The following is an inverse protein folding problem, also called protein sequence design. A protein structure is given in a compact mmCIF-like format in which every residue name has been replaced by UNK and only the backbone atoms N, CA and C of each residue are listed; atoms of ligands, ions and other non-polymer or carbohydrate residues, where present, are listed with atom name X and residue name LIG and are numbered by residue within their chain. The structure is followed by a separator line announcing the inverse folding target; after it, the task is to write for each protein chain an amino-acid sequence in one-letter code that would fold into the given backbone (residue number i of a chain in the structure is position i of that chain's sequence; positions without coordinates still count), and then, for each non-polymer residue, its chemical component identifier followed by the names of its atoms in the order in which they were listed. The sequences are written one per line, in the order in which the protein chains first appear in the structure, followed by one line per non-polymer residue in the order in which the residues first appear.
data_IF_089830474600
#
_entry.id   IF_089830474600
#
_cell.length_a   1.000
_cell.length_b   1.000
_cell.length_c   1.000
_cell.angle_alpha   90.00
_cell.angle_beta   90.00
_cell.angle_gamma   90.00
#
_symmetry.space_group_name_H-M   'P 1'
#
loop_
_entity.id
_entity.type
_entity.pdbx_description
1 polymer ?
#
# COMPACT_ATOMS: atom_id res chain seq x y z
N UNK A 1 -5.77 -12.30 -11.47
CA UNK A 1 -5.05 -10.85 -12.38
C UNK A 1 -4.57 -10.33 -11.03
N UNK A 2 -3.22 -10.28 -11.18
CA UNK A 2 -2.90 -9.47 -10.39
C UNK A 2 -2.21 -8.03 -10.61
N UNK A 3 -3.07 -7.03 -10.06
CA UNK A 3 -3.16 -5.66 -10.48
C UNK A 3 -1.68 -4.87 -10.13
N UNK A 4 -0.60 -5.00 -10.65
CA UNK A 4 0.00 -4.20 -10.64
C UNK A 4 0.25 -2.58 -10.67
N UNK A 5 0.43 -2.20 -9.22
CA UNK A 5 0.56 -0.85 -9.28
C UNK A 5 1.38 -0.32 -8.27
N UNK A 6 1.86 1.18 -8.91
CA UNK A 6 2.80 1.59 -8.43
C UNK A 6 2.94 2.99 -7.51
N UNK A 7 3.60 2.19 -6.11
CA UNK A 7 4.10 2.95 -5.36
C UNK A 7 5.23 3.50 -4.55
N UNK A 8 5.18 5.07 -4.25
CA UNK A 8 6.53 5.65 -3.98
C UNK A 8 6.42 5.50 -2.69
N UNK A 9 7.58 5.30 -1.95
CA UNK A 9 7.84 4.83 -0.75
C UNK A 9 7.72 5.62 0.16
N UNK A 10 8.53 7.31 -0.23
CA UNK A 10 7.77 8.69 0.02
C UNK A 10 6.74 8.73 0.45
N UNK A 11 5.66 8.30 0.76
CA UNK A 11 4.08 8.32 0.39
C UNK A 11 3.22 6.95 0.92
N UNK A 12 4.52 6.23 2.00
CA UNK A 12 3.91 5.08 3.01
C UNK A 12 3.80 5.74 3.66
N UNK A 13 2.37 5.43 4.31
CA UNK A 13 2.00 5.77 5.69
C UNK A 13 2.69 5.17 6.89
N UNK A 14 2.89 3.25 6.58
CA UNK A 14 3.59 3.13 7.62
C UNK A 14 3.97 1.45 6.48
N UNK A 15 5.20 0.75 7.56
CA UNK A 15 6.16 -0.41 6.83
C UNK A 15 6.12 -0.94 7.73
N UNK A 16 5.64 -2.61 7.87
CA UNK A 16 6.04 -3.49 8.87
C UNK A 16 6.19 -4.99 8.15
N UNK A 17 7.41 -5.78 8.46
CA UNK A 17 7.41 -6.80 8.70
C UNK A 17 5.97 -7.95 8.57
N UNK A 18 5.05 -7.60 9.28
CA UNK A 18 4.09 -8.40 9.37
C UNK A 18 2.79 -8.22 9.02
N UNK A 19 1.91 -8.71 8.41
CA UNK A 19 0.61 -8.45 7.49
C UNK A 19 -0.28 -7.98 8.16
N UNK A 20 -0.50 -8.59 9.62
CA UNK A 20 -1.34 -8.41 10.72
C UNK A 20 -1.10 -6.63 11.34
N UNK A 21 0.08 -6.75 11.17
CA UNK A 21 0.08 -4.80 11.86
C UNK A 21 0.35 -4.38 10.89
N UNK A 22 0.54 -4.71 9.33
CA UNK A 22 0.49 -3.75 8.44
C UNK A 22 -1.09 -3.65 8.18
N UNK A 23 -2.06 -4.50 8.35
CA UNK A 23 -3.02 -4.76 7.94
C UNK A 23 -4.14 -4.00 9.47
N UNK A 24 -3.74 -3.77 10.40
CA UNK A 24 -4.14 -2.97 11.37
C UNK A 24 -4.00 -1.31 11.51
N UNK A 25 -2.76 -1.27 11.31
CA UNK A 25 -2.22 -0.02 10.93
C UNK A 25 -3.21 0.95 9.49
N UNK A 26 -3.26 0.18 8.54
CA UNK A 26 -4.02 0.29 7.76
C UNK A 26 -5.61 0.58 7.78
N UNK A 27 -5.93 0.32 8.89
CA UNK A 27 -7.47 0.06 9.12
C UNK A 27 -7.18 1.33 9.90
N UNK A 28 -6.46 1.29 10.83
CA UNK A 28 -6.59 2.79 12.04
C UNK A 28 -6.35 3.79 11.36
N UNK A 29 -5.49 3.94 9.99
CA UNK A 29 -5.32 5.26 9.08
C UNK A 29 -6.90 5.21 8.27
N UNK A 30 -7.24 4.65 7.68
CA UNK A 30 -8.68 4.63 7.12
C UNK A 30 -9.47 5.15 7.89
N UNK A 31 -9.87 4.74 9.19
CA UNK A 31 -10.25 5.12 10.48
C UNK A 31 -10.20 6.74 10.75
N UNK A 32 -9.26 7.13 10.68
CA UNK A 32 -8.86 8.11 10.86
C UNK A 32 -8.52 9.43 9.99
N UNK A 33 -8.59 8.85 9.04
CA UNK A 33 -8.06 9.71 7.44
C UNK A 33 -9.48 9.51 6.57
N UNK A 34 -10.23 8.68 6.47
CA UNK A 34 -11.72 8.01 5.85
C UNK A 34 -11.56 8.20 4.44
N UNK A 35 -9.95 7.32 4.51
CA UNK A 35 -9.42 7.21 2.92
C UNK A 35 -9.17 6.31 2.30
N UNK A 36 -9.51 5.76 1.36
CA UNK A 36 -9.17 4.21 0.91
C UNK A 36 -7.57 3.88 0.98
N UNK A 37 -6.88 2.90 1.43
CA UNK A 37 -5.60 2.52 1.57
C UNK A 37 -5.72 1.30 1.21
N UNK A 38 -4.35 0.75 0.83
CA UNK A 38 -4.16 -0.28 0.44
C UNK A 38 -2.43 -0.75 0.83
N UNK A 39 -2.86 -2.32 1.19
CA UNK A 39 -1.48 -2.79 1.54
C UNK A 39 -0.69 -3.50 0.72
N UNK A 40 0.37 -3.12 0.49
CA UNK A 40 1.17 -3.73 -0.70
C UNK A 40 2.36 -4.16 -0.07
N UNK A 41 3.21 -5.26 -1.50
CA UNK A 41 4.26 -5.89 -1.13
C UNK A 41 4.94 -5.69 -2.04
N UNK A 42 6.60 -5.47 -1.70
CA UNK A 42 7.45 -5.67 -3.03
C UNK A 42 7.64 -6.88 -3.20
N UNK A 43 8.22 -7.57 -4.38
CA UNK A 43 9.02 -8.79 -4.87
C UNK A 43 10.11 -8.77 -3.96
N UNK A 44 10.48 -9.74 -3.79
CA UNK A 44 11.58 -10.23 -2.75
C UNK A 44 12.21 -9.48 -1.11
N UNK A 45 11.52 -10.25 0.08
CA UNK A 45 11.73 -9.64 1.07
C UNK A 45 11.18 -8.80 1.67
N UNK A 46 10.63 -8.23 1.37
CA UNK A 46 10.51 -6.31 1.89
C UNK A 46 9.23 -6.52 2.86
N UNK A 47 8.60 -6.09 3.72
CA UNK A 47 8.15 -5.29 4.73
C UNK A 47 6.90 -4.79 3.87
N UNK A 48 6.06 -5.34 4.21
CA UNK A 48 4.61 -4.64 3.63
C UNK A 48 4.17 -3.44 4.03
N UNK A 49 3.83 -2.63 2.56
CA UNK A 49 3.79 -0.86 2.98
C UNK A 49 2.68 -0.85 3.00
N UNK A 50 1.97 0.00 3.37
CA UNK A 50 0.94 0.86 3.88
C UNK A 50 0.71 2.30 2.24
N UNK A 51 -0.38 2.46 1.64
CA UNK A 51 -0.50 3.92 0.66
C UNK A 51 -1.70 3.90 1.12
N UNK A 52 -1.76 5.32 0.66
CA UNK A 52 -3.07 6.06 0.37
C UNK A 52 -3.63 5.51 -1.13
N UNK A 53 -5.05 5.36 -0.87
CA UNK A 53 -4.97 4.81 -2.82
C UNK A 53 -4.86 5.85 -4.01
N UNK A 54 -5.20 7.12 -3.11
CA UNK A 54 -5.19 8.79 -3.75
C UNK A 54 -3.72 8.58 -4.35
N UNK A 55 -2.60 8.43 -3.19
CA UNK A 55 -1.39 9.00 -3.98
C UNK A 55 -1.20 7.30 -5.04
N UNK A 56 -1.49 6.34 -4.85
CA UNK A 56 -1.18 5.35 -5.33
C UNK A 56 -1.62 5.55 -7.12
N UNK A 57 -2.81 6.10 -7.47
CA UNK A 57 -3.14 7.02 -8.72
C UNK A 57 -2.75 8.16 -9.57
N UNK A 58 -2.04 8.79 -8.52
CA UNK A 58 -1.52 10.40 -8.68
C UNK A 58 0.07 10.08 -9.97
N UNK A 59 0.71 8.90 -9.20
CA UNK A 59 2.06 8.88 -9.95
C UNK A 59 1.96 7.75 -11.08
N UNK A 60 1.84 9.44 -12.40
CA UNK A 60 1.98 8.24 -13.70
C UNK A 60 3.81 9.23 -13.42
N UNK A 61 4.65 7.64 -13.38
CA UNK A 61 5.93 7.89 -14.07
C UNK A 61 6.22 6.36 -13.57
N UNK A 62 7.09 5.86 -14.73
CA UNK A 62 7.92 4.56 -15.07
C UNK A 62 7.32 3.51 -14.94
N UNK A 63 7.81 2.31 -15.49
CA UNK A 63 7.18 0.97 -16.43
C UNK A 63 7.85 -0.14 -15.40
N UNK A 64 8.39 0.23 -14.07
CA UNK A 64 9.07 -0.78 -13.39
C UNK A 64 8.01 -1.44 -12.01
N UNK A 65 6.50 -2.14 -12.20
CA UNK A 65 6.26 -2.06 -10.45
C UNK A 65 6.63 -3.09 -9.92
N UNK A 66 7.32 -2.82 -8.94
CA UNK A 66 7.81 -4.50 -8.08
C UNK A 66 7.01 -4.62 -6.66
N UNK A 67 6.02 -3.66 -6.53
CA UNK A 67 4.92 -3.83 -5.89
C UNK A 67 3.40 -4.59 -6.22
N UNK A 68 3.51 -5.67 -4.90
CA UNK A 68 2.03 -6.04 -5.29
C UNK A 68 0.97 -6.27 -4.74
N UNK A 69 -0.05 -5.58 -4.62
CA UNK A 69 -1.33 -5.59 -3.77
C UNK A 69 -1.72 -6.59 -2.89
N UNK A 70 -1.50 -6.39 -1.74
CA UNK A 70 -1.99 -7.97 -0.80
C UNK A 70 -3.45 -7.64 -0.75
N UNK A 71 -3.82 -6.51 -0.10
CA UNK A 71 -5.69 -5.94 0.00
C UNK A 71 -5.54 -4.95 0.41
N UNK A 72 -6.68 -4.42 -0.32
CA UNK A 72 -7.20 -3.21 -0.18
C UNK A 72 -8.16 -2.81 0.66
N UNK A 73 -8.33 -1.92 1.41
CA UNK A 73 -9.21 -1.13 2.76
C UNK A 73 -9.66 -0.28 2.55
N UNK A 74 -10.94 -0.59 1.68
CA UNK A 74 -11.87 0.47 1.12
C UNK A 74 -13.28 -0.28 1.73
N UNK A 75 -14.18 1.23 1.98
CA UNK A 75 -15.26 0.39 3.08
C UNK A 75 -16.37 -0.94 2.42
#
# INVERSE_FOLDING_TARGET
MSENAFFNPGQSVSSDYDFDKAYVAAKIYHDKSKKPVVVVREKDGQPYLIFDEQAAQNTKLDENSEYSIIKRVDD
#
